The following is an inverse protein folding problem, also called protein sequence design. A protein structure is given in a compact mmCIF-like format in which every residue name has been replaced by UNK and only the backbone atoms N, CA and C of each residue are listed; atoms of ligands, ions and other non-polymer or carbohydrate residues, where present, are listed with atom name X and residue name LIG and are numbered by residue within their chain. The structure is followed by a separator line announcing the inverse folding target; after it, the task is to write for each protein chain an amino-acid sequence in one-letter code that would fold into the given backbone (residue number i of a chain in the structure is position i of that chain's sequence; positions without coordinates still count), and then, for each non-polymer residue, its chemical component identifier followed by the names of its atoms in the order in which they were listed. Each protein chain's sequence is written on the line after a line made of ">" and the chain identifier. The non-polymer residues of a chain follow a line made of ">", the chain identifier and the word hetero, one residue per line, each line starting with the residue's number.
data_IF_432751446303
#
_entry.id   IF_432751446303
#
_cell.length_a   1.000
_cell.length_b   1.000
_cell.length_c   1.000
_cell.angle_alpha   90.00
_cell.angle_beta   90.00
_cell.angle_gamma   90.00
#
_symmetry.space_group_name_H-M   'P 1'
#
loop_
_entity.id
_entity.type
_entity.pdbx_description
1 polymer ?
#
# COMPACT_ATOMS: atom_id res chain seq x y z
N UNK A 1 -18.11 -16.76 4.36
CA UNK A 1 -17.16 -16.42 5.92
C UNK A 1 -16.06 -15.75 5.35
N UNK A 2 -15.85 -14.77 6.28
CA UNK A 2 -14.76 -13.74 5.80
C UNK A 2 -13.46 -14.54 6.10
N UNK A 3 -12.12 -14.71 5.97
CA UNK A 3 -11.16 -14.34 6.61
C UNK A 3 -10.77 -13.12 7.31
N UNK A 4 -11.10 -12.54 8.42
CA UNK A 4 -10.42 -11.09 8.47
C UNK A 4 -9.19 -11.07 8.90
N UNK A 5 -8.73 -10.02 8.99
CA UNK A 5 -8.43 -9.35 9.87
C UNK A 5 -8.94 -8.73 11.12
N UNK A 6 -8.53 -8.50 12.27
CA UNK A 6 -9.25 -8.32 13.44
C UNK A 6 -9.92 -7.07 13.59
N UNK A 7 -10.89 -6.88 12.82
CA UNK A 7 -11.58 -5.42 12.68
C UNK A 7 -10.54 -4.21 12.25
N UNK A 8 -9.37 -4.36 11.34
CA UNK A 8 -8.13 -3.75 10.98
C UNK A 8 -8.27 -3.74 9.60
N UNK A 9 -7.17 -3.03 8.83
CA UNK A 9 -7.08 -2.79 7.66
C UNK A 9 -7.12 -3.94 6.72
N UNK A 10 -8.08 -4.44 5.74
CA UNK A 10 -8.48 -5.02 5.18
C UNK A 10 -7.96 -5.19 3.72
N UNK A 11 -6.97 -5.06 3.37
CA UNK A 11 -6.13 -4.56 1.80
C UNK A 11 -5.74 -5.91 1.29
N UNK A 12 -5.66 -6.89 2.31
CA UNK A 12 -5.53 -8.22 1.73
C UNK A 12 -6.59 -9.56 1.82
N UNK A 13 -7.82 -8.80 2.45
CA UNK A 13 -8.95 -10.16 2.92
C UNK A 13 -9.05 -10.64 1.68
N UNK A 14 -9.28 -11.77 1.08
CA UNK A 14 -10.02 -12.52 0.25
C UNK A 14 -11.10 -13.45 0.67
N UNK A 15 -11.82 -14.06 -0.72
CA UNK A 15 -12.78 -15.07 -0.43
C UNK A 15 -12.05 -16.14 -0.15
N UNK A 16 -12.81 -16.52 1.20
CA UNK A 16 -12.89 -18.12 1.69
C UNK A 16 -12.19 -19.17 -0.12
N UNK A 17 -13.36 -18.88 -1.06
CA UNK A 17 -13.48 -19.40 -1.61
C UNK A 17 -12.42 -19.35 -2.83
N UNK A 18 -11.38 -18.36 -2.96
CA UNK A 18 -10.67 -18.04 -4.10
C UNK A 18 -9.48 -16.60 -3.38
N UNK A 19 -8.72 -16.94 -4.20
CA UNK A 19 -7.44 -15.24 -4.92
C UNK A 19 -8.40 -14.36 -4.66
N UNK A 20 -9.56 -14.10 -5.05
CA UNK A 20 -9.96 -11.93 -5.28
C UNK A 20 -10.07 -12.27 -3.90
N UNK A 21 -9.54 -10.51 -3.95
CA UNK A 21 -10.31 -9.59 -2.85
C UNK A 21 -11.45 -9.55 -2.41
N UNK A 22 -11.49 -9.31 -1.37
CA UNK A 22 -13.15 -8.69 -0.92
C UNK A 22 -13.42 -6.91 -1.91
N UNK A 23 -14.46 -7.12 -1.52
CA UNK A 23 -14.74 -5.73 -2.32
C UNK A 23 -14.43 -4.68 -0.92
N UNK A 24 -14.57 -5.10 0.11
CA UNK A 24 -13.24 -3.85 1.08
C UNK A 24 -12.43 -3.91 1.04
N UNK A 25 -11.61 -4.88 0.79
CA UNK A 25 -10.22 -5.11 0.62
C UNK A 25 -9.80 -4.21 -0.87
N UNK A 26 -10.72 -4.13 -1.70
CA UNK A 26 -10.54 -3.86 -2.88
C UNK A 26 -10.62 -2.11 -3.25
N UNK A 27 -11.70 -1.81 -2.01
CA UNK A 27 -11.89 -0.29 -2.05
C UNK A 27 -11.05 0.17 -1.36
N UNK A 28 -10.33 -0.25 -0.17
CA UNK A 28 -9.51 0.29 0.97
C UNK A 28 -8.22 0.67 -0.02
N UNK A 29 -7.77 -0.41 -0.96
CA UNK A 29 -6.85 -0.19 -1.74
C UNK A 29 -6.53 0.46 -3.01
N UNK A 30 -7.91 0.90 -3.88
CA UNK A 30 -8.07 2.02 -4.56
C UNK A 30 -8.21 3.42 -3.48
N UNK A 31 -8.73 3.54 -2.25
CA UNK A 31 -8.78 4.60 -1.80
C UNK A 31 -7.20 4.96 -1.31
N UNK A 32 -6.38 4.17 -1.01
CA UNK A 32 -5.04 3.95 -0.34
C UNK A 32 -4.05 4.41 -1.78
N UNK A 33 -4.03 3.87 -2.49
CA UNK A 33 -3.64 4.02 -4.03
C UNK A 33 -4.14 5.89 -4.96
N UNK A 34 -5.31 5.79 -5.05
CA UNK A 34 -5.48 7.09 -5.21
C UNK A 34 -4.98 8.29 -4.70
N UNK A 35 -4.73 8.00 -2.77
CA UNK A 35 -4.26 9.04 -2.40
C UNK A 35 -3.00 9.01 -2.18
N UNK A 36 -2.38 8.41 -2.45
CA UNK A 36 -0.50 7.97 -2.84
C UNK A 36 -0.26 8.91 -4.47
N UNK A 37 -1.10 8.82 -4.93
CA UNK A 37 -1.09 9.13 -6.44
C UNK A 37 -0.70 10.99 -6.32
N UNK A 38 -0.28 11.50 -7.70
CA UNK A 38 -0.08 12.94 -7.34
C UNK A 38 -1.56 13.62 -7.89
N UNK A 39 -2.46 13.63 -7.46
CA UNK A 39 -3.55 14.21 -6.87
C UNK A 39 -3.68 15.29 -6.77
N UNK A 40 -5.18 16.24 -7.00
CA UNK A 40 -5.60 17.91 -6.94
C UNK A 40 -6.02 17.37 -5.58
N UNK A 41 -6.05 18.56 -4.57
CA UNK A 41 -6.74 18.76 -3.53
C UNK A 41 -8.63 17.97 -3.53
N UNK A 42 -8.97 18.50 -5.43
CA UNK A 42 -10.63 18.37 -5.31
C UNK A 42 -10.83 16.33 -5.47
N UNK A 43 -9.64 15.81 -6.12
CA UNK A 43 -9.87 14.13 -6.14
C UNK A 43 -9.66 13.36 -5.39
N UNK A 44 -8.42 14.00 -4.05
CA UNK A 44 -8.57 13.64 -2.76
C UNK A 44 -9.40 13.71 -1.56
N UNK A 45 -11.10 14.64 -1.98
CA UNK A 45 -11.90 14.47 -1.12
C UNK A 45 -12.45 12.96 -1.70
N UNK A 46 -13.52 12.90 -0.10
CA UNK A 46 -14.31 11.73 -0.50
C UNK A 46 -15.29 11.55 -1.71
N UNK A 47 -16.03 12.17 -2.65
CA UNK A 47 -16.27 12.54 -3.71
C UNK A 47 -15.70 12.01 -4.64
N UNK A 48 -14.25 13.19 -4.82
CA UNK A 48 -13.52 12.69 -5.65
C UNK A 48 -12.98 11.27 -6.19
N UNK A 49 -12.28 11.05 -4.52
CA UNK A 49 -12.12 9.50 -4.55
C UNK A 49 -13.30 8.66 -5.33
N UNK A 50 -14.32 8.57 -5.13
CA UNK A 50 -15.65 7.45 -5.38
C UNK A 50 -16.42 8.30 -7.12
N UNK A 51 -15.61 9.93 -7.45
CA UNK A 51 -15.88 9.58 -9.01
C UNK A 51 -14.33 9.07 -9.18
N UNK A 52 -13.18 8.72 -8.87
CA UNK A 52 -12.02 8.63 -9.58
C UNK A 52 -12.51 7.05 -9.80
N UNK A 53 -12.16 5.73 -8.68
CA UNK A 53 -12.64 4.57 -8.52
C UNK A 53 -13.64 4.53 -9.53
N UNK A 54 -15.19 4.94 -9.53
CA UNK A 54 -15.79 4.60 -10.51
C UNK A 54 -16.08 4.66 -12.05
N UNK A 55 -14.81 5.43 -12.30
CA UNK A 55 -14.27 6.05 -14.24
C UNK A 55 -13.48 4.79 -14.22
N UNK A 56 -13.22 4.04 -13.12
CA UNK A 56 -11.87 2.94 -13.79
C UNK A 56 -12.71 1.60 -13.59
N UNK A 57 -13.65 1.80 -12.54
CA UNK A 57 -14.74 0.52 -12.57
C UNK A 57 -16.32 0.24 -13.38
N UNK A 58 -16.38 1.30 -14.42
CA UNK A 58 -17.48 2.12 -15.16
C UNK A 58 -18.90 1.88 -14.74
N UNK A 59 -18.66 2.56 -13.10
CA UNK A 59 -19.82 1.87 -12.58
C UNK A 59 -20.55 3.27 -11.77
N UNK A 60 -21.58 3.87 -11.52
CA UNK A 60 -21.67 4.60 -10.75
C UNK A 60 -21.17 5.28 -9.46
N UNK A 61 -20.26 6.21 -9.52
CA UNK A 61 -20.12 6.61 -8.50
C UNK A 61 -20.87 6.56 -7.13
N UNK A 62 -22.17 7.16 -7.17
CA UNK A 62 -22.74 7.14 -5.60
C UNK A 62 -23.57 5.78 -5.39
N UNK A 63 -22.84 4.74 -6.21
CA UNK A 63 -23.48 2.86 -5.77
C UNK A 63 -21.92 2.65 -5.14
N UNK A 64 -20.57 3.31 -4.80
CA UNK A 64 -19.79 2.84 -4.39
C UNK A 64 -19.44 3.64 -3.46
N UNK A 65 -19.87 5.23 -3.18
CA UNK A 65 -19.96 6.60 -1.95
C UNK A 65 -20.26 6.11 -0.74
N UNK A 66 -20.87 5.07 -0.07
CA UNK A 66 -21.38 4.81 1.12
C UNK A 66 -20.19 3.70 1.69
N UNK A 67 -19.56 2.64 0.47
CA UNK A 67 -18.64 2.37 1.22
C UNK A 67 -17.45 2.95 1.39
N UNK A 68 -16.97 4.02 0.81
CA UNK A 68 -16.07 5.05 0.64
C UNK A 68 -15.84 5.88 2.09
N UNK A 69 -17.34 6.34 2.41
CA UNK A 69 -17.13 6.88 3.28
C UNK A 69 -17.46 5.56 5.11
N UNK A 70 -18.06 4.80 4.26
CA UNK A 70 -17.21 3.58 5.73
C UNK A 70 -15.84 3.48 5.48
N UNK A 71 -15.20 3.43 5.41
CA UNK A 71 -14.06 2.61 5.33
C UNK A 71 -13.14 3.75 5.53
N UNK A 72 -13.25 5.38 5.14
CA UNK A 72 -12.66 6.23 5.60
C UNK A 72 -13.03 6.70 7.00
N UNK A 73 -14.17 6.67 7.32
CA UNK A 73 -14.68 6.94 8.57
C UNK A 73 -14.54 6.26 9.63
N UNK A 74 -15.06 4.74 9.37
CA UNK A 74 -14.33 3.16 10.63
C UNK A 74 -13.43 2.97 10.75
N UNK A 75 -12.48 3.17 9.29
CA UNK A 75 -11.09 2.47 9.51
C UNK A 75 -9.79 3.42 9.21
N UNK A 76 -9.51 3.81 7.94
CA UNK A 76 -8.37 4.65 7.44
C UNK A 76 -8.02 5.70 8.39
N UNK A 77 -9.31 6.72 8.89
CA UNK A 77 -9.08 7.59 9.61
C UNK A 77 -8.62 6.83 11.00
N UNK A 78 -9.35 5.83 11.91
CA UNK A 78 -9.39 5.78 13.35
C UNK A 78 -8.13 5.33 13.15
N UNK A 79 -7.52 4.62 12.21
CA UNK A 79 -5.86 3.68 12.09
C UNK A 79 -4.59 4.90 11.64
N UNK A 80 -5.41 5.98 11.50
CA UNK A 80 -4.19 6.97 10.50
C UNK A 80 -3.25 6.81 9.88
N UNK A 81 -3.91 6.05 9.19
CA UNK A 81 -3.62 5.37 7.39
C UNK A 81 -3.44 7.19 6.70
N UNK A 82 -5.37 7.52 7.27
CA UNK A 82 -5.20 8.69 6.41
C UNK A 82 -5.94 9.99 7.35
N UNK A 83 -5.14 10.83 7.13
CA UNK A 83 -5.76 12.20 7.78
C UNK A 83 -5.86 13.24 6.82
N UNK A 84 -6.80 14.54 7.17
CA UNK A 84 -7.22 15.67 6.87
C UNK A 84 -6.37 16.55 6.11
N UNK A 85 -6.04 16.82 4.93
CA UNK A 85 -4.65 17.54 4.86
C UNK A 85 -5.44 19.30 4.70
N UNK A 86 -6.96 19.56 4.65
CA UNK A 86 -7.74 20.61 4.64
C UNK A 86 -8.96 20.57 4.04
N UNK A 87 -9.30 22.01 3.78
CA UNK A 87 -10.84 21.79 2.71
C UNK A 87 -10.66 22.99 1.80
N UNK A 88 -11.47 22.49 0.93
CA UNK A 88 -12.21 23.61 -0.02
C UNK A 88 -13.36 23.72 0.01
N UNK A 89 -13.12 25.20 -0.05
CA UNK A 89 -13.72 26.48 -0.29
C UNK A 89 -15.26 26.03 -1.20
N UNK A 90 -16.51 25.98 -0.74
CA UNK A 90 -17.77 26.23 -1.58
C UNK A 90 -18.23 26.83 -1.76
N UNK A 91 -18.33 27.31 -2.73
CA UNK A 91 -19.13 28.62 -3.50
C UNK A 91 -20.55 28.16 -3.58
N UNK A 92 -21.39 27.68 -3.78
CA UNK A 92 -22.54 26.61 -3.82
C UNK A 92 -22.80 25.18 -3.36
N UNK A 93 -23.89 25.39 -2.75
CA UNK A 93 -24.77 24.40 -1.57
C UNK A 93 -25.11 24.61 0.05
N UNK A 94 -25.22 23.17 0.48
CA UNK A 94 -25.32 23.59 1.77
C UNK A 94 -24.75 24.55 2.42
N UNK A 95 -25.40 25.40 3.28
CA UNK A 95 -24.78 26.55 3.95
C UNK A 95 -23.84 26.06 5.31
N UNK A 96 -24.02 24.69 5.67
CA UNK A 96 -22.73 24.46 6.77
C UNK A 96 -21.65 23.65 5.43
N UNK A 97 -21.73 23.27 4.61
CA UNK A 97 -20.08 23.23 3.63
C UNK A 97 -19.38 24.50 3.28
N UNK A 98 -20.37 25.23 2.74
CA UNK A 98 -19.94 26.39 2.52
C UNK A 98 -19.03 27.46 3.94
N UNK A 99 -19.57 27.23 4.87
CA UNK A 99 -18.72 27.95 6.18
C UNK A 99 -17.86 26.75 6.32
N UNK A 100 -17.71 25.57 6.15
CA UNK A 100 -16.80 24.24 7.06
C UNK A 100 -16.26 24.15 5.55
N UNK A 101 -16.73 24.24 4.64
CA UNK A 101 -15.58 23.38 3.72
C UNK A 101 -15.90 22.36 3.09
N UNK A 102 -15.27 21.60 1.89
CA UNK A 102 -15.32 20.18 1.94
C UNK A 102 -13.46 19.67 1.89
N UNK A 103 -13.48 18.51 3.02
CA UNK A 103 -12.65 17.99 3.28
C UNK A 103 -11.67 17.21 2.56
N UNK A 104 -10.79 17.63 2.62
CA UNK A 104 -9.29 16.48 1.60
C UNK A 104 -8.74 16.22 2.16
N UNK A 105 -8.08 14.70 1.58
CA UNK A 105 -7.36 13.85 2.46
C UNK A 105 -5.39 13.26 1.68
N UNK A 106 -4.91 13.02 3.20
CA UNK A 106 -3.33 12.62 2.46
C UNK A 106 -3.67 11.19 2.89
N UNK A 107 -2.15 10.42 2.61
CA UNK A 107 -1.73 9.36 3.49
C UNK A 107 -1.20 9.84 4.53
N UNK A 108 -0.82 9.67 5.40
CA UNK A 108 0.28 9.37 6.44
C UNK A 108 1.44 8.76 6.55
N UNK A 109 2.41 8.74 7.21
CA UNK A 109 3.36 7.97 6.94
C UNK A 109 3.31 6.23 6.94
N UNK A 110 2.15 5.88 8.15
CA UNK A 110 1.68 5.00 8.08
C UNK A 110 0.78 4.24 6.67
N UNK A 111 0.16 5.23 6.51
CA UNK A 111 -0.58 4.93 5.15
C UNK A 111 0.51 4.79 3.74
N UNK A 112 1.68 5.61 4.00
CA UNK A 112 2.57 5.19 2.48
C UNK A 112 3.50 4.18 2.54
N UNK A 113 3.32 3.38 3.95
CA UNK A 113 4.10 2.03 4.26
C UNK A 113 2.86 1.14 3.63
N UNK A 114 1.68 1.62 3.39
CA UNK A 114 0.22 0.43 3.55
C UNK A 114 0.02 0.57 2.07
N UNK A 115 0.83 1.66 1.62
CA UNK A 115 0.68 2.24 -0.28
C UNK A 115 1.47 1.40 -1.18
N UNK A 116 2.87 1.24 -0.14
CA UNK A 116 3.90 0.99 -1.18
C UNK A 116 3.70 -1.02 -0.94
N UNK A 117 3.26 -1.65 -0.70
CA UNK A 117 2.56 -2.60 -0.09
C UNK A 117 1.09 -3.14 -1.12
N UNK A 118 0.82 -1.98 -2.33
CA UNK A 118 -0.55 -2.07 -2.69
C UNK A 118 0.35 -1.99 -4.61
N UNK A 119 0.16 -3.49 -5.06
CA UNK A 119 0.32 -2.73 -6.31
C UNK A 119 -0.09 -2.38 -7.32
N UNK A 120 -1.59 -1.75 -6.72
CA UNK A 120 -1.90 -0.75 -8.10
C UNK A 120 -1.52 0.57 -7.86
N UNK A 121 -0.97 0.79 -6.86
CA UNK A 121 -0.05 2.04 -6.86
C UNK A 121 0.93 2.45 -7.67
N UNK A 122 0.91 3.41 -8.74
CA UNK A 122 1.66 3.46 -9.49
C UNK A 122 3.05 4.32 -9.55
N UNK A 123 2.92 4.94 -8.77
CA UNK A 123 3.94 5.65 -8.22
C UNK A 123 5.36 5.41 -6.97
N UNK A 124 5.14 4.35 -6.56
CA UNK A 124 5.84 3.46 -5.73
C UNK A 124 7.58 4.03 -5.18
N UNK A 125 7.80 4.35 -6.44
CA UNK A 125 9.15 4.87 -6.47
C UNK A 125 9.18 5.84 -5.49
N UNK A 126 8.41 6.96 -6.17
CA UNK A 126 8.47 8.45 -5.58
C UNK A 126 8.21 8.23 -4.15
N UNK A 127 6.46 7.49 -4.01
CA UNK A 127 6.31 7.31 -2.70
C UNK A 127 7.49 6.99 -1.50
N UNK A 128 8.42 5.90 -2.12
CA UNK A 128 9.40 5.45 -1.51
C UNK A 128 10.66 6.42 -0.67
N UNK A 129 10.44 7.44 -1.68
CA UNK A 129 11.33 8.29 -1.41
C UNK A 129 10.57 9.86 -0.59
N UNK A 130 9.60 9.50 -0.78
CA UNK A 130 8.72 10.66 0.35
C UNK A 130 8.96 10.23 1.13
N UNK A 131 8.32 9.05 1.36
CA UNK A 131 8.39 7.91 3.05
C UNK A 131 9.71 8.70 3.81
N UNK A 132 11.26 8.36 3.11
CA UNK A 132 12.36 8.05 3.86
C UNK A 132 12.81 9.93 4.17
N UNK A 133 11.97 10.81 3.06
CA UNK A 133 12.36 12.41 2.81
C UNK A 133 12.53 12.78 4.48
N UNK A 134 11.49 12.51 5.59
CA UNK A 134 11.35 12.82 6.87
C UNK A 134 11.06 11.33 7.81
N UNK A 135 11.83 10.54 7.42
CA UNK A 135 12.04 9.01 7.99
C UNK A 135 13.13 9.18 9.46
N UNK A 136 12.37 8.57 10.66
CA UNK A 136 13.17 9.12 11.70
C UNK A 136 14.63 7.78 11.43
N UNK A 137 15.83 8.32 12.43
CA UNK A 137 16.98 7.69 12.37
C UNK A 137 16.75 6.18 11.94
N UNK A 138 16.64 5.64 12.65
CA UNK A 138 16.22 4.04 12.71
C UNK A 138 15.80 3.59 11.29
N UNK A 139 14.60 3.89 10.89
CA UNK A 139 14.49 3.75 9.38
C UNK A 139 15.09 4.22 8.19
N UNK A 140 15.94 5.53 8.41
CA UNK A 140 16.79 5.73 7.80
C UNK A 140 18.31 5.18 7.48
N UNK A 141 18.25 3.99 7.99
CA UNK A 141 19.60 3.30 8.19
C UNK A 141 18.88 2.24 7.11
N UNK A 142 18.29 2.12 6.94
CA UNK A 142 17.43 1.33 5.72
C UNK A 142 17.47 1.91 4.27
N UNK A 143 17.38 3.43 4.45
CA UNK A 143 16.95 3.97 2.45
C UNK A 143 18.04 3.57 1.63
N UNK A 144 19.26 3.33 1.89
CA UNK A 144 19.66 3.30 0.79
C UNK A 144 19.94 2.11 0.14
N UNK A 145 19.80 0.98 1.07
CA UNK A 145 19.34 -0.62 0.57
C UNK A 145 18.43 -0.63 -0.04
N UNK A 146 16.99 -0.40 0.32
CA UNK A 146 15.67 -0.49 0.25
C UNK A 146 15.58 0.28 -1.62
N UNK A 147 16.29 1.15 -1.64
CA UNK A 147 16.40 2.53 -2.87
C UNK A 147 16.91 1.57 -3.91
N UNK A 148 18.44 0.83 -3.64
CA UNK A 148 18.83 0.12 -4.85
C UNK A 148 18.40 -1.10 -4.78
N UNK A 149 17.65 -1.61 -3.72
CA UNK A 149 16.78 -2.91 -4.65
C UNK A 149 15.37 -2.18 -4.98
N UNK A 150 15.32 -1.03 -4.91
CA UNK A 150 13.97 -0.81 -5.64
C UNK A 150 13.87 -0.40 -7.43
N UNK A 151 15.34 0.14 -7.01
CA UNK A 151 15.78 0.09 -8.66
C UNK A 151 15.96 -0.76 -9.42
N UNK A 152 17.16 -2.24 -8.73
CA UNK A 152 17.67 -3.46 -9.22
C UNK A 152 16.47 -3.99 -9.38
N UNK A 153 15.64 -4.57 -8.49
CA UNK A 153 14.13 -5.46 -8.04
C UNK A 153 13.00 -4.98 -7.55
N UNK A 154 12.46 -3.87 -8.29
CA UNK A 154 11.07 -2.96 -7.73
C UNK A 154 10.09 -4.21 -6.94
N UNK A 155 10.04 -5.05 -7.47
CA UNK A 155 9.12 -6.30 -7.26
C UNK A 155 9.64 -7.09 -5.81
N UNK A 156 10.94 -7.20 -6.07
CA UNK A 156 11.22 -8.06 -4.50
C UNK A 156 11.56 -6.62 -3.22
N UNK A 157 11.14 -5.26 -3.32
CA UNK A 157 11.18 -4.53 -2.58
C UNK A 157 9.74 -4.28 -2.03
N UNK A 158 8.85 -4.06 -3.00
CA UNK A 158 7.54 -4.11 -2.92
C UNK A 158 7.17 -5.46 -2.33
N UNK A 159 7.77 -6.75 -2.30
CA UNK A 159 7.17 -7.66 -1.63
C UNK A 159 7.25 -7.54 -0.10
N UNK A 160 8.39 -7.27 0.05
CA UNK A 160 9.05 -6.72 2.03
C UNK A 160 8.03 -6.08 1.83
N UNK A 161 7.48 -4.73 2.00
CA UNK A 161 5.92 -4.17 2.25
C UNK A 161 4.99 -4.67 2.34
N UNK A 162 4.78 -5.73 1.17
CA UNK A 162 3.32 -6.78 1.20
C UNK A 162 3.48 -7.30 2.48
N UNK A 163 5.05 -8.21 2.73
CA UNK A 163 4.72 -8.97 4.07
C UNK A 163 4.55 -8.51 5.46
N UNK A 164 5.14 -7.14 5.55
CA UNK A 164 5.46 -6.07 6.24
C UNK A 164 3.92 -6.18 7.16
N UNK A 165 3.24 -5.03 5.75
CA UNK A 165 1.62 -4.84 6.01
C UNK A 165 0.92 -6.06 6.36
N UNK A 166 1.03 -7.34 5.71
CA UNK A 166 -0.03 -8.16 5.93
C UNK A 166 0.05 -8.74 7.62
N UNK A 167 1.43 -8.77 8.33
CA UNK A 167 1.59 -9.10 9.65
C UNK A 167 1.14 -8.38 9.74
N UNK A 168 0.95 -6.82 9.99
CA UNK A 168 0.18 -5.87 10.46
C UNK A 168 -1.47 -6.26 10.53
N UNK A 169 -1.86 -6.14 9.50
CA UNK A 169 -2.78 -6.67 9.35
C UNK A 169 -3.41 -8.11 9.65
N UNK A 170 -2.90 -8.91 9.77
CA UNK A 170 -2.80 -9.91 10.38
C UNK A 170 -2.46 -9.89 12.49
N UNK A 171 -2.31 -9.27 13.25
CA UNK A 171 -2.06 -8.87 14.41
C UNK A 171 -0.73 -8.92 15.07
N UNK A 172 0.37 -9.49 13.79
CA UNK A 172 1.73 -9.95 14.28
C UNK A 172 2.51 -8.84 14.72
N UNK A 173 2.36 -7.62 13.52
CA UNK A 173 2.95 -6.42 13.79
C UNK A 173 2.03 -5.36 14.42
N UNK A 174 2.15 -4.55 15.83
CA UNK A 174 1.48 -3.36 16.40
C UNK A 174 1.38 -2.42 15.81
N UNK A 175 2.14 -2.12 14.69
CA UNK A 175 2.17 -0.69 14.24
C UNK A 175 3.31 -0.51 12.86
N UNK A 176 2.45 0.75 12.17
CA UNK A 176 3.67 0.13 11.00
C UNK A 176 4.63 0.85 10.78
N UNK A 177 4.83 1.94 11.57
CA UNK A 177 5.72 3.07 12.10
C UNK A 177 6.36 3.14 13.10
N UNK A 178 7.43 3.73 13.53
CA UNK A 178 8.88 3.29 12.49
C UNK A 178 8.62 1.96 12.19
N UNK A 179 8.98 2.07 10.89
CA UNK A 179 9.28 0.74 10.22
C UNK A 179 10.14 0.04 10.56
N UNK A 180 10.35 -1.16 10.37
CA UNK A 180 11.16 -2.23 11.16
C UNK A 180 10.96 -3.09 10.24
N UNK A 181 12.08 -3.51 9.47
CA UNK A 181 12.27 -4.94 8.71
C UNK A 181 12.71 -5.95 9.43
N UNK A 182 13.14 -5.59 10.94
CA UNK A 182 13.66 -7.00 11.16
C UNK A 182 12.48 -7.95 12.07
N UNK A 183 11.31 -7.04 12.07
CA UNK A 183 10.03 -7.98 12.52
C UNK A 183 9.68 -8.81 11.16
N UNK A 184 10.04 -8.43 10.32
CA UNK A 184 9.66 -10.00 9.54
C UNK A 184 10.44 -11.35 9.19
N UNK A 185 11.95 -11.13 9.94
CA UNK A 185 12.26 -12.42 10.63
C UNK A 185 11.42 -13.07 11.22
N UNK A 186 10.87 -12.60 12.09
CA UNK A 186 9.84 -13.26 13.18
C UNK A 186 8.90 -14.01 12.84
N UNK A 187 8.52 -13.38 11.61
CA UNK A 187 7.21 -14.35 10.67
C UNK A 187 7.65 -15.42 9.80
N UNK A 188 8.69 -15.95 10.05
CA UNK A 188 8.71 -17.44 9.48
C UNK A 188 8.49 -17.09 8.12
N UNK A 189 8.42 -16.20 7.14
CA UNK A 189 7.91 -15.73 5.67
C UNK A 189 8.64 -16.79 4.46
N UNK A 190 8.15 -18.12 4.82
CA UNK A 190 9.04 -19.00 3.26
C UNK A 190 9.33 -18.38 1.88
N UNK A 191 8.57 -17.73 1.77
CA UNK A 191 9.32 -16.96 0.19
C UNK A 191 10.29 -16.06 0.42
N UNK A 192 10.22 -15.28 1.60
CA UNK A 192 11.69 -14.33 1.85
C UNK A 192 12.64 -15.12 2.32
N UNK A 193 12.28 -16.28 2.90
CA UNK A 193 13.38 -17.21 2.99
C UNK A 193 14.27 -17.70 1.94
N UNK A 194 13.43 -18.12 0.92
CA UNK A 194 13.79 -18.91 -0.21
C UNK A 194 13.97 -18.21 -1.44
N UNK A 195 13.51 -16.88 -1.28
CA UNK A 195 14.24 -15.72 -2.31
C UNK A 195 15.38 -15.12 -1.85
N UNK A 196 16.37 -15.19 0.13
CA UNK A 196 17.85 -15.10 0.26
C UNK A 196 18.08 -16.49 0.13
N UNK A 197 18.15 -17.50 0.05
CA UNK A 197 18.49 -18.53 -0.46
C UNK A 197 19.31 -18.90 -1.12
N UNK A 198 18.47 -18.25 -2.41
CA UNK A 198 18.39 -18.39 -4.06
C UNK A 198 19.74 -17.22 -4.20
N UNK A 199 19.42 -16.04 -3.67
CA UNK A 199 20.45 -14.91 -3.82
C UNK A 199 21.66 -15.13 -3.22
N UNK A 200 21.74 -16.07 -2.02
CA UNK A 200 23.07 -16.48 -2.00
C UNK A 200 23.35 -17.65 -3.03
N UNK A 201 22.76 -18.83 -2.72
CA UNK A 201 23.10 -19.55 -3.43
C UNK A 201 23.97 -19.01 -5.04
N UNK A 202 22.98 -18.17 -5.61
CA UNK A 202 23.73 -17.73 -6.99
C UNK A 202 24.64 -16.89 -6.92
N UNK A 203 25.04 -16.22 -5.85
CA UNK A 203 26.26 -15.11 -5.25
C UNK A 203 27.62 -16.23 -5.48
N UNK A 204 27.62 -17.51 -4.49
CA UNK A 204 27.89 -18.72 -4.62
C UNK A 204 28.66 -19.54 -6.15
N UNK A 205 27.54 -19.05 -6.77
CA UNK A 205 27.97 -19.88 -8.20
C UNK A 205 29.18 -19.20 -9.05
N UNK A 206 30.02 -19.80 -9.79
CA UNK A 206 30.92 -18.99 -10.99
C UNK A 206 30.48 -18.28 -11.69
N UNK A 207 30.78 -17.32 -12.22
CA UNK A 207 30.08 -16.19 -13.56
C UNK A 207 29.24 -16.95 -14.61
N UNK A 208 30.35 -18.03 -15.06
CA UNK A 208 29.57 -18.78 -15.95
C UNK A 208 28.32 -19.72 -15.67
N UNK A 209 28.00 -20.07 -14.51
CA UNK A 209 26.89 -20.74 -13.98
C UNK A 209 26.15 -20.09 -13.76
N UNK A 210 26.09 -18.52 -13.19
CA UNK A 210 25.47 -17.52 -12.96
C UNK A 210 24.68 -17.00 -14.23
N UNK A 211 25.21 -17.08 -15.75
CA UNK A 211 24.37 -16.64 -17.16
C UNK A 211 23.47 -18.19 -17.15
N UNK A 212 24.16 -19.36 -16.97
CA UNK A 212 22.76 -20.32 -17.25
C UNK A 212 21.89 -20.25 -16.56
N UNK A 213 22.16 -20.42 -15.41
CA UNK A 213 20.94 -20.01 -13.79
C UNK A 213 19.92 -18.90 -14.33
N UNK A 214 20.44 -17.80 -14.77
CA UNK A 214 19.25 -16.33 -15.56
C UNK A 214 18.79 -16.63 -16.45
N UNK A 215 19.79 -17.66 -17.60
CA UNK A 215 18.87 -17.98 -18.84
C UNK A 215 17.58 -19.08 -18.74
N UNK A 216 18.27 -20.01 -17.47
CA UNK A 216 16.95 -20.99 -16.97
C UNK A 216 15.27 -20.52 -16.74
N UNK A 217 16.02 -19.43 -15.86
CA UNK A 217 14.62 -18.53 -14.79
C UNK A 217 13.92 -17.58 -15.90
N UNK A 218 14.48 -17.36 -16.52
CA UNK A 218 13.91 -16.39 -18.19
C UNK A 218 13.50 -17.21 -18.71
N UNK A 219 13.26 -18.55 -19.08
CA UNK A 219 12.73 -19.87 -19.68
C UNK A 219 11.35 -19.91 -19.17
N UNK A 220 11.58 -20.19 -17.49
CA UNK A 220 10.34 -20.69 -16.52
C UNK A 220 9.38 -19.07 -16.63
N UNK A 221 10.02 -18.36 -16.50
CA UNK A 221 9.07 -17.10 -16.21
C UNK A 221 9.08 -15.99 -17.30
N UNK A 222 9.11 -16.41 -18.44
CA UNK A 222 9.44 -15.53 -19.33
C UNK A 222 8.56 -16.14 -20.87
#
# INVERSE_FOLDING_TARGET
>A
MKMTSNGGLAIFDTFKTGTNLTGEAGRQRSIIAILAGKTGPAERTRTGIAKKMAGEQKTPWKNIYSGIFRDMDEILLPMGIVEENGRLALKRGPKALQEKGIPYYHLTRKGMVAALAIPETENRAELLADFFADAEPEEKEHEGVLTDLAEACPGFTYLIFETYVKAFCEGQIDELVPFDPAKISGIHDEFLRIQREMLEGFLSLPKQDRDKAVKFLKMITG
#
